data_IF_902939771401
#
_entry.id   IF_902939771401
#
_cell.length_a   1.000
_cell.length_b   1.000
_cell.length_c   1.000
_cell.angle_alpha   90.00
_cell.angle_beta   90.00
_cell.angle_gamma   90.00
#
_symmetry.space_group_name_H-M   'P 1'
#
loop_
_entity.id
_entity.type
_entity.pdbx_description
1 polymer ?
#
# COMPACT_ATOMS: atom_id res chain seq x y z
N UNK A 1 10.70 14.31 2.49
CA UNK A 1 9.96 13.56 1.42
C UNK A 1 8.66 13.80 0.82
N UNK A 2 8.47 14.88 0.19
CA UNK A 2 7.38 15.35 0.14
C UNK A 2 5.98 13.99 -0.80
N UNK A 3 6.62 13.14 -1.83
CA UNK A 3 6.41 12.28 -2.28
C UNK A 3 5.57 10.93 -1.14
N UNK A 4 6.58 11.15 -0.09
CA UNK A 4 6.17 9.93 1.08
C UNK A 4 4.86 10.67 1.58
N UNK A 5 4.85 12.15 1.98
CA UNK A 5 3.43 12.54 2.35
C UNK A 5 2.32 12.23 1.93
N UNK A 6 2.83 12.51 0.51
CA UNK A 6 1.61 12.55 -0.57
C UNK A 6 0.84 11.15 -0.91
N UNK A 7 1.59 10.57 -1.00
CA UNK A 7 1.18 8.79 -0.56
C UNK A 7 0.54 8.68 0.64
N UNK A 8 1.05 8.88 1.59
CA UNK A 8 0.15 8.42 2.88
C UNK A 8 -1.02 9.24 3.09
N UNK A 9 -1.39 10.83 2.27
CA UNK A 9 -2.55 11.62 2.31
C UNK A 9 -3.36 11.08 1.97
N UNK A 10 -3.19 10.67 0.55
CA UNK A 10 -3.85 9.77 -0.93
C UNK A 10 -4.49 8.54 0.29
N UNK A 11 -3.22 7.51 0.69
CA UNK A 11 -4.29 6.33 1.07
C UNK A 11 -5.32 6.84 2.46
N UNK A 12 -4.47 7.83 3.14
CA UNK A 12 -5.88 8.31 4.27
C UNK A 12 -6.79 8.48 3.70
N UNK A 13 -7.13 9.50 2.32
CA UNK A 13 -8.49 10.07 2.15
C UNK A 13 -9.47 8.63 1.19
N UNK A 14 -8.83 7.62 1.45
CA UNK A 14 -9.40 6.96 0.78
C UNK A 14 -9.52 5.41 1.30
N UNK A 15 -9.78 5.56 2.86
CA UNK A 15 -9.59 4.10 2.79
C UNK A 15 -10.85 3.05 2.72
N UNK A 16 -10.14 1.36 2.67
CA UNK A 16 -10.57 0.18 2.68
C UNK A 16 -10.18 -0.72 3.89
N UNK A 17 -11.82 -0.89 3.93
CA UNK A 17 -11.72 -1.96 5.07
C UNK A 17 -10.62 -3.39 4.80
N UNK A 18 -10.64 -3.72 5.58
CA UNK A 18 -10.53 -5.94 5.31
C UNK A 18 -11.03 -6.59 4.67
N UNK A 19 -10.10 -7.35 3.47
CA UNK A 19 -10.42 -7.94 2.41
C UNK A 19 -11.28 -7.24 1.23
N UNK A 20 -11.12 -6.46 1.47
CA UNK A 20 -11.97 -5.16 0.51
C UNK A 20 -10.55 -4.00 0.02
N UNK A 21 -10.04 -4.21 0.09
CA UNK A 21 -8.41 -3.17 -0.28
C UNK A 21 -8.42 -3.38 -2.19
N UNK A 22 -8.94 -3.05 -2.87
CA UNK A 22 -8.96 -2.72 -4.02
C UNK A 22 -8.52 -1.83 -4.56
N UNK A 23 -8.58 -0.77 -4.25
CA UNK A 23 -8.31 0.60 -4.70
C UNK A 23 -7.08 0.95 -4.18
N UNK A 24 -6.30 0.63 -3.09
CA UNK A 24 -5.44 0.64 -2.13
C UNK A 24 -4.43 -0.53 -2.60
N UNK A 25 -4.68 -1.68 -2.92
CA UNK A 25 -3.91 -2.20 -3.67
C UNK A 25 -3.38 -2.09 -4.88
N UNK A 26 -4.28 -1.66 -5.88
CA UNK A 26 -3.92 -0.84 -7.09
C UNK A 26 -2.91 0.39 -6.93
N UNK A 27 -3.34 1.02 -6.03
CA UNK A 27 -2.40 2.02 -5.65
C UNK A 27 -1.13 1.76 -4.96
N UNK A 28 -0.59 1.26 -4.42
CA UNK A 28 0.47 0.80 -3.40
C UNK A 28 1.57 -0.58 -4.85
N UNK A 29 0.62 -1.54 -5.60
CA UNK A 29 1.46 -2.42 -6.92
C UNK A 29 1.52 -1.28 -7.88
N UNK A 30 0.45 -0.27 -8.09
CA UNK A 30 1.21 0.67 -9.54
C UNK A 30 2.22 1.55 -8.71
N UNK A 31 2.68 2.11 -7.57
CA UNK A 31 3.94 2.54 -7.19
C UNK A 31 5.11 1.54 -6.94
N UNK A 32 4.86 0.22 -6.67
CA UNK A 32 6.03 -0.80 -6.78
C UNK A 32 6.83 -0.87 -7.78
N UNK A 33 5.56 -1.28 -9.10
CA UNK A 33 5.95 -1.20 -10.45
C UNK A 33 6.78 -0.09 -10.81
N UNK A 34 6.01 1.21 -10.93
CA UNK A 34 6.80 2.52 -11.04
C UNK A 34 8.35 2.87 -10.26
N UNK A 35 8.77 1.84 -9.11
CA UNK A 35 9.75 2.39 -8.22
C UNK A 35 10.71 0.99 -8.83
N UNK A 36 10.28 -0.07 -9.85
CA UNK A 36 11.36 -1.12 -10.62
C UNK A 36 11.13 -2.18 -9.92
N UNK A 37 10.24 -2.65 -8.61
CA UNK A 37 10.08 -4.01 -7.93
C UNK A 37 9.22 -5.00 -9.14
N UNK A 38 9.35 -5.88 -9.16
CA UNK A 38 8.73 -7.12 -9.40
C UNK A 38 7.54 -7.44 -8.53
N UNK A 39 6.17 -6.75 -9.10
CA UNK A 39 5.16 -7.05 -8.24
C UNK A 39 3.96 -7.94 -8.48
N UNK A 40 3.70 -9.21 -7.36
CA UNK A 40 2.84 -10.04 -7.36
C UNK A 40 1.47 -9.77 -6.19
N UNK A 41 0.62 -9.85 -6.95
CA UNK A 41 -1.11 -9.52 -6.46
C UNK A 41 -2.09 -10.75 -6.15
N UNK A 42 -3.36 -10.46 -6.13
CA UNK A 42 -4.11 -11.44 -6.06
C UNK A 42 -4.11 -12.47 -4.98
N UNK A 43 -2.84 -12.12 -3.78
CA UNK A 43 -2.53 -13.06 -2.26
C UNK A 43 -4.28 -12.32 -1.50
N UNK A 44 -4.46 -13.27 -1.20
CA UNK A 44 -5.66 -13.38 -0.12
C UNK A 44 -6.37 -12.64 -0.79
N UNK A 45 -7.56 -12.27 -2.09
CA UNK A 45 -7.92 -10.88 -3.02
C UNK A 45 -7.04 -9.81 -3.06
N UNK A 46 -6.30 -9.26 -1.93
CA UNK A 46 -6.03 -7.82 -2.45
C UNK A 46 -4.14 -7.10 -1.71
N UNK A 47 -3.79 -8.66 -1.19
CA UNK A 47 -2.58 -8.79 -0.95
C UNK A 47 -1.53 -8.70 -2.04
N UNK A 48 -0.30 -7.67 -1.72
CA UNK A 48 0.71 -7.60 -2.59
C UNK A 48 2.30 -7.77 -1.97
N UNK A 49 2.73 -8.50 -3.10
CA UNK A 49 4.08 -9.04 -2.49
C UNK A 49 5.43 -8.25 -3.66
N UNK A 50 6.32 -7.65 -3.04
CA UNK A 50 6.84 -7.37 -4.15
C UNK A 50 8.44 -7.40 -3.91
N UNK A 51 9.03 -7.66 -4.83
CA UNK A 51 10.48 -8.35 -4.79
C UNK A 51 11.41 -6.76 -5.46
N UNK A 52 12.42 -6.89 -4.57
CA UNK A 52 13.74 -6.23 -5.18
C UNK A 52 14.92 -7.07 -5.27
N UNK A 53 15.05 -7.53 -6.38
CA UNK A 53 17.23 -8.19 -6.68
C UNK A 53 17.66 -7.55 -6.78
N UNK A 54 19.09 -7.85 -6.17
CA UNK A 54 20.05 -6.92 -6.76
C UNK A 54 20.98 -7.85 -6.11
N UNK A 55 22.07 -8.51 -7.37
CA UNK A 55 22.72 -9.65 -7.32
C UNK A 55 22.39 -10.93 -7.35
N UNK A 56 23.05 -11.83 -6.93
CA UNK A 56 22.80 -13.41 -7.15
C UNK A 56 22.79 -14.33 -6.24
N UNK A 57 23.24 -13.63 -4.78
CA UNK A 57 22.98 -14.34 -4.07
C UNK A 57 21.20 -15.38 -3.55
N UNK A 58 20.91 -16.12 -3.38
CA UNK A 58 19.52 -16.80 -3.13
C UNK A 58 19.15 -16.26 -1.35
N UNK A 59 19.91 -15.32 -0.70
CA UNK A 59 19.45 -14.94 0.83
C UNK A 59 18.38 -13.71 0.42
N UNK A 60 17.18 -13.60 1.18
CA UNK A 60 16.28 -13.34 1.42
C UNK A 60 16.01 -12.40 2.72
N UNK A 61 15.25 -11.18 2.50
CA UNK A 61 14.92 -10.63 4.17
C UNK A 61 13.77 -9.74 3.54
N UNK A 62 12.36 -9.87 4.45
CA UNK A 62 11.28 -9.56 4.00
C UNK A 62 10.92 -8.25 4.84
N UNK A 63 10.38 -7.72 4.23
CA UNK A 63 9.68 -6.28 5.27
C UNK A 63 7.79 -6.27 4.62
N UNK A 64 7.21 -6.10 6.12
CA UNK A 64 6.08 -6.13 6.08
C UNK A 64 5.19 -4.65 6.40
N UNK A 65 3.93 -4.29 5.41
CA UNK A 65 3.44 -3.44 6.00
C UNK A 65 1.89 -3.62 5.58
N UNK A 66 0.93 -3.50 7.01
CA UNK A 66 -0.61 -3.66 6.60
C UNK A 66 -0.94 -1.97 5.63
N UNK A 67 -2.04 -2.40 5.10
CA UNK A 67 -2.68 -0.93 4.66
C UNK A 67 -4.37 -0.95 4.67
N UNK A 68 -4.68 -1.82 5.50
CA UNK A 68 -6.35 -2.17 5.80
C UNK A 68 -6.34 -0.85 6.58
N UNK A 69 -7.38 -0.37 6.45
CA UNK A 69 -8.72 0.65 7.42
C UNK A 69 -9.48 -0.43 8.13
N UNK A 70 -9.85 0.90 9.39
CA UNK A 70 -10.69 0.74 10.54
C UNK A 70 -12.47 1.55 9.77
N UNK A 71 -13.78 0.76 10.06
CA UNK A 71 -14.87 0.93 10.41
C UNK A 71 -15.32 2.43 10.98
N UNK A 72 -14.54 3.36 10.84
CA UNK A 72 -14.85 4.53 12.39
C UNK A 72 -14.84 5.87 11.35
N UNK A 73 -15.86 6.83 11.90
CA UNK A 73 -16.40 7.96 11.16
C UNK A 73 -14.80 8.48 11.52
N UNK A 74 -14.37 9.79 10.90
CA UNK A 74 -13.13 10.23 11.13
C UNK A 74 -13.66 11.42 11.57
N UNK A 75 -13.14 12.22 12.92
CA UNK A 75 -13.37 13.32 13.32
C UNK A 75 -12.18 14.59 13.23
N UNK A 76 -11.32 14.26 12.92
CA UNK A 76 -9.72 14.77 12.79
C UNK A 76 -10.37 16.39 12.19
N UNK A 77 -11.20 16.69 11.15
CA UNK A 77 -11.28 18.18 10.22
C UNK A 77 -9.75 18.13 9.67
N UNK A 78 -9.05 17.48 9.41
CA UNK A 78 -7.48 17.33 8.31
C UNK A 78 -7.96 17.59 6.81
N UNK A 79 -7.40 18.45 6.49
CA UNK A 79 -7.57 18.47 4.91
C UNK A 79 -7.36 16.77 4.09
N UNK A 80 -7.02 16.02 4.87
CA UNK A 80 -7.01 14.68 4.73
C UNK A 80 -7.40 13.64 5.03
N UNK A 81 -8.81 13.65 5.78
CA UNK A 81 -9.49 13.04 6.33
C UNK A 81 -9.88 11.64 5.06
N UNK A 82 -10.40 10.96 6.02
CA UNK A 82 -11.48 9.71 5.63
C UNK A 82 -12.70 10.10 4.76
N UNK A 83 -12.97 9.54 3.22
CA UNK A 83 -14.02 9.66 2.85
C UNK A 83 -14.80 8.55 3.01
#
# INVERSE_FOLDING_TARGET
MPEIVATRRYLHQHPEIGLSEFETSNYVAAQLVAMGYEVTRGLAKTGVVATLCNGSSGRSIGIRADFDALPILEETGDEYQSR
#
